data_IF_079439117801
#
_entry.id   IF_079439117801
#
_cell.length_a   1.000
_cell.length_b   1.000
_cell.length_c   1.000
_cell.angle_alpha   90.00
_cell.angle_beta   90.00
_cell.angle_gamma   90.00
#
_symmetry.space_group_name_H-M   'P 1'
#
loop_
_entity.id
_entity.type
_entity.pdbx_description
1 polymer ?
#
# COMPACT_ATOMS: atom_id res chain seq x y z
N UNK A 1 -44.17 50.97 -111.50
CA UNK A 1 -43.60 49.33 -111.88
C UNK A 1 -42.60 49.68 -110.61
N UNK A 2 -42.47 49.24 -109.24
CA UNK A 2 -42.75 48.46 -108.67
C UNK A 2 -41.38 47.72 -107.83
N UNK A 3 -40.96 47.63 -106.78
CA UNK A 3 -40.57 46.61 -106.32
C UNK A 3 -39.50 46.73 -105.13
N UNK A 4 -39.94 46.13 -103.71
CA UNK A 4 -39.18 45.90 -102.85
C UNK A 4 -37.78 45.96 -101.82
N UNK A 5 -38.02 45.98 -100.57
CA UNK A 5 -37.21 45.73 -99.80
C UNK A 5 -36.39 45.31 -99.67
N UNK A 6 -35.14 45.38 -99.55
CA UNK A 6 -34.04 44.08 -99.01
C UNK A 6 -33.59 44.59 -97.67
N UNK A 7 -33.49 44.32 -96.55
CA UNK A 7 -33.05 44.99 -95.18
C UNK A 7 -32.02 43.42 -95.13
N UNK A 8 -31.00 43.89 -95.62
CA UNK A 8 -29.35 42.99 -95.90
C UNK A 8 -29.08 43.40 -93.89
N UNK A 9 -29.31 42.44 -93.32
CA UNK A 9 -28.19 42.13 -91.81
C UNK A 9 -27.23 41.71 -91.97
N UNK A 10 -25.64 42.68 -91.86
CA UNK A 10 -24.73 42.23 -91.83
C UNK A 10 -24.36 41.95 -90.06
N UNK A 11 -24.26 40.62 -90.06
CA UNK A 11 -23.55 39.83 -88.99
C UNK A 11 -22.10 40.23 -88.81
N UNK A 12 -21.44 41.48 -87.90
CA UNK A 12 -20.54 41.09 -87.78
C UNK A 12 -19.53 40.62 -86.79
N UNK A 13 -19.14 39.40 -87.35
CA UNK A 13 -18.01 38.52 -86.33
C UNK A 13 -17.05 38.80 -86.12
N UNK A 14 -17.01 39.77 -84.45
CA UNK A 14 -15.74 40.11 -83.79
C UNK A 14 -14.62 38.98 -83.81
N UNK A 15 -13.55 39.87 -84.91
CA UNK A 15 -11.67 39.48 -85.05
C UNK A 15 -11.11 40.90 -83.91
N UNK A 16 -10.63 40.14 -82.74
CA UNK A 16 -10.17 41.30 -81.86
C UNK A 16 -9.14 42.14 -82.67
N UNK A 17 -9.02 43.47 -82.26
CA UNK A 17 -8.79 43.88 -80.53
C UNK A 17 -8.33 45.08 -80.21
N UNK A 18 -8.75 46.69 -80.53
CA UNK A 18 -8.17 47.37 -79.78
C UNK A 18 -9.21 48.62 -80.31
N UNK A 19 -9.73 48.00 -81.04
CA UNK A 19 -11.72 49.29 -81.28
C UNK A 19 -12.36 49.29 -80.08
N UNK A 20 -12.10 50.02 -78.94
CA UNK A 20 -13.20 49.83 -77.43
C UNK A 20 -13.88 51.56 -78.15
N UNK A 21 -15.24 52.15 -78.85
CA UNK A 21 -15.47 53.01 -78.75
C UNK A 21 -16.77 52.78 -77.37
N UNK A 22 -16.17 54.40 -76.92
CA UNK A 22 -16.67 54.31 -74.96
C UNK A 22 -18.44 54.01 -75.43
N UNK A 23 -18.73 53.35 -74.83
CA UNK A 23 -20.24 53.05 -74.81
C UNK A 23 -21.32 54.21 -73.71
N UNK A 24 -21.65 55.06 -74.04
CA UNK A 24 -21.92 56.45 -73.22
C UNK A 24 -22.77 55.89 -72.21
N UNK A 25 -22.69 56.98 -70.99
CA UNK A 25 -22.74 56.39 -69.30
C UNK A 25 -24.60 55.85 -68.97
N UNK A 26 -24.80 55.02 -70.10
CA UNK A 26 -26.25 55.57 -69.66
C UNK A 26 -26.94 54.17 -69.65
N UNK A 27 -26.07 53.28 -70.63
CA UNK A 27 -26.43 51.79 -70.99
C UNK A 27 -25.75 50.15 -70.38
N UNK A 28 -24.61 50.65 -69.08
CA UNK A 28 -24.03 49.32 -68.66
C UNK A 28 -24.16 49.89 -67.29
N UNK A 29 -25.60 49.86 -66.73
CA UNK A 29 -25.94 49.84 -65.37
C UNK A 29 -25.41 48.24 -64.76
N UNK A 30 -25.01 47.25 -65.15
CA UNK A 30 -24.56 46.33 -64.43
C UNK A 30 -23.07 45.36 -64.28
N UNK A 31 -22.61 46.48 -65.15
CA UNK A 31 -21.46 46.14 -64.52
C UNK A 31 -20.59 47.17 -63.81
N UNK A 32 -20.73 47.55 -62.56
CA UNK A 32 -19.54 47.92 -61.15
C UNK A 32 -18.89 46.60 -60.77
N UNK A 33 -19.09 45.81 -61.18
CA UNK A 33 -19.03 44.81 -59.98
C UNK A 33 -17.51 43.30 -60.88
N UNK A 34 -17.56 43.82 -62.23
CA UNK A 34 -16.67 42.89 -63.10
C UNK A 34 -15.37 43.46 -62.90
N UNK A 35 -15.07 44.64 -63.14
CA UNK A 35 -13.49 45.61 -63.08
C UNK A 35 -13.20 44.73 -62.10
N UNK A 36 -13.29 44.09 -61.01
CA UNK A 36 -12.42 43.61 -59.69
C UNK A 36 -12.23 42.52 -59.69
N UNK A 37 -12.63 41.94 -60.70
CA UNK A 37 -12.42 40.26 -61.04
C UNK A 37 -10.70 39.68 -60.80
N UNK A 38 -9.84 40.55 -61.04
CA UNK A 38 -8.55 40.57 -60.81
C UNK A 38 -7.92 40.75 -58.86
N UNK A 39 -8.72 41.42 -58.71
CA UNK A 39 -8.53 41.44 -57.02
C UNK A 39 -9.74 40.23 -56.22
N UNK A 40 -10.69 39.71 -57.22
CA UNK A 40 -11.49 38.91 -55.97
C UNK A 40 -10.95 38.03 -56.28
N UNK A 41 -10.05 37.22 -57.21
CA UNK A 41 -9.35 36.12 -56.61
C UNK A 41 -7.90 36.36 -55.32
N UNK A 42 -7.93 37.53 -54.80
CA UNK A 42 -7.15 37.93 -53.41
C UNK A 42 -8.05 38.49 -52.54
N UNK A 43 -9.03 38.75 -52.82
CA UNK A 43 -10.04 38.73 -51.79
C UNK A 43 -10.39 37.23 -50.42
N UNK A 44 -9.52 37.09 -49.55
CA UNK A 44 -9.47 36.59 -48.54
C UNK A 44 -9.74 35.33 -48.78
N UNK A 45 -8.97 34.52 -48.88
CA UNK A 45 -8.38 33.48 -48.04
C UNK A 45 -7.77 34.10 -46.46
N UNK A 46 -7.75 35.24 -46.27
CA UNK A 46 -7.07 36.08 -44.80
C UNK A 46 -7.94 36.85 -44.02
N UNK A 47 -9.50 36.26 -44.17
CA UNK A 47 -10.50 36.47 -43.49
C UNK A 47 -11.80 35.54 -43.10
N UNK A 48 -11.48 34.61 -42.23
CA UNK A 48 -12.25 33.55 -42.02
C UNK A 48 -13.71 34.71 -41.34
N UNK A 49 -14.87 34.65 -41.69
CA UNK A 49 -15.96 35.00 -41.36
C UNK A 49 -15.90 35.80 -40.06
N UNK A 50 -15.98 37.28 -39.88
CA UNK A 50 -15.98 37.82 -38.75
C UNK A 50 -17.43 37.76 -38.13
N UNK A 51 -17.19 36.30 -36.80
CA UNK A 51 -18.26 36.53 -36.31
C UNK A 51 -18.01 37.18 -35.11
N UNK A 52 -19.26 38.34 -35.07
CA UNK A 52 -18.82 39.53 -33.88
C UNK A 52 -18.36 38.80 -32.62
N UNK A 53 -17.10 39.16 -32.25
CA UNK A 53 -16.98 38.71 -30.89
C UNK A 53 -15.22 38.25 -31.59
N UNK A 54 -14.45 38.47 -31.11
CA UNK A 54 -13.08 38.15 -30.92
C UNK A 54 -12.45 36.61 -30.46
N UNK A 55 -12.82 35.89 -31.83
CA UNK A 55 -11.91 34.24 -31.96
C UNK A 55 -10.83 34.49 -32.69
N UNK A 56 -9.78 34.72 -31.50
CA UNK A 56 -8.42 34.53 -31.89
C UNK A 56 -8.22 32.90 -32.28
N UNK A 57 -8.20 32.52 -33.24
CA UNK A 57 -8.06 31.25 -33.76
C UNK A 57 -6.53 30.59 -33.82
N UNK A 58 -5.76 31.97 -34.04
CA UNK A 58 -4.39 31.62 -33.85
C UNK A 58 -4.03 31.80 -32.50
N UNK A 59 -4.01 31.17 -31.34
CA UNK A 59 -3.24 31.39 -30.01
C UNK A 59 -2.04 31.75 -30.15
N UNK A 60 -1.81 33.06 -30.00
CA UNK A 60 -0.32 33.71 -29.37
C UNK A 60 0.38 33.21 -28.28
N UNK A 61 1.89 32.89 -28.72
CA UNK A 61 2.59 31.84 -27.88
C UNK A 61 3.75 30.72 -28.99
N UNK A 62 4.83 30.58 -28.35
CA UNK A 62 5.90 29.74 -29.13
C UNK A 62 5.44 28.61 -27.97
N UNK A 63 4.98 27.50 -28.44
CA UNK A 63 5.15 26.02 -27.30
C UNK A 63 6.83 25.42 -27.46
N UNK A 64 7.33 24.98 -26.36
CA UNK A 64 8.44 24.72 -26.24
C UNK A 64 8.27 22.95 -26.57
N UNK A 65 9.39 22.66 -27.23
CA UNK A 65 9.72 21.04 -27.63
C UNK A 65 9.12 19.99 -26.32
N UNK A 66 8.48 18.74 -26.64
CA UNK A 66 7.93 17.63 -25.47
C UNK A 66 7.29 18.48 -24.73
N UNK A 67 6.26 20.02 -24.64
CA UNK A 67 5.66 20.13 -23.41
C UNK A 67 4.08 20.23 -24.12
N UNK A 68 3.22 19.76 -23.46
CA UNK A 68 1.82 19.67 -23.79
C UNK A 68 1.78 20.86 -23.90
N UNK A 69 0.65 21.94 -24.88
CA UNK A 69 -0.11 23.02 -24.78
C UNK A 69 -0.72 23.55 -23.74
N UNK A 70 -1.60 24.35 -23.23
CA UNK A 70 -1.83 24.75 -22.21
C UNK A 70 -2.45 26.19 -22.37
N UNK A 71 -3.73 26.51 -22.23
CA UNK A 71 -4.21 28.07 -22.23
C UNK A 71 -3.96 28.32 -20.61
N UNK A 72 -2.97 29.51 -20.54
CA UNK A 72 -3.16 30.42 -19.49
C UNK A 72 -4.32 31.17 -19.19
N UNK A 73 -4.58 31.70 -20.08
CA UNK A 73 -5.64 32.79 -20.71
C UNK A 73 -6.58 32.96 -21.56
N UNK A 74 -7.40 33.82 -21.79
CA UNK A 74 -8.26 33.59 -22.81
C UNK A 74 -7.07 34.09 -24.34
N UNK A 75 -7.40 33.44 -25.02
CA UNK A 75 -5.97 33.42 -26.55
C UNK A 75 -4.42 33.53 -26.05
N UNK A 76 -4.37 33.29 -24.98
CA UNK A 76 -3.28 32.94 -24.94
C UNK A 76 -2.11 30.87 -24.91
N UNK A 77 -1.40 30.89 -25.22
CA UNK A 77 -0.80 29.88 -24.83
C UNK A 77 0.65 29.36 -24.48
N UNK A 78 0.96 28.30 -23.39
CA UNK A 78 2.56 27.99 -22.86
C UNK A 78 2.31 26.50 -22.50
N UNK A 79 3.28 26.46 -21.76
CA UNK A 79 3.92 24.93 -21.50
C UNK A 79 3.00 24.79 -20.64
N UNK A 80 2.68 22.73 -20.20
CA UNK A 80 1.95 23.02 -19.16
C UNK A 80 2.94 22.25 -18.27
N UNK A 81 2.55 21.61 -16.90
CA UNK A 81 3.76 20.88 -16.33
C UNK A 81 4.16 19.66 -16.53
N UNK A 82 3.06 19.16 -17.73
CA UNK A 82 3.49 17.91 -18.62
C UNK A 82 4.68 18.29 -19.61
N UNK A 83 5.41 16.80 -19.26
CA UNK A 83 6.59 16.69 -20.51
C UNK A 83 5.89 15.60 -21.30
N UNK A 84 5.99 15.08 -22.42
CA UNK A 84 6.03 14.28 -23.32
C UNK A 84 7.53 13.99 -24.23
N UNK A 85 8.24 12.88 -23.79
CA UNK A 85 9.76 13.02 -24.68
C UNK A 85 9.17 11.94 -25.76
N UNK A 86 8.41 11.24 -25.81
CA UNK A 86 7.73 10.61 -27.01
C UNK A 86 7.84 8.87 -26.46
N UNK A 87 8.52 8.53 -25.18
CA UNK A 87 8.25 7.81 -24.96
C UNK A 87 8.08 7.36 -22.99
N UNK A 88 7.79 8.19 -22.36
CA UNK A 88 7.42 9.09 -21.11
C UNK A 88 7.15 9.97 -21.15
N UNK A 89 6.38 10.07 -20.11
CA UNK A 89 5.30 11.44 -19.61
C UNK A 89 5.90 11.84 -18.04
N UNK A 90 6.54 13.08 -18.02
CA UNK A 90 6.88 13.03 -17.00
C UNK A 90 5.51 14.65 -16.09
N UNK A 91 5.53 14.81 -14.95
CA UNK A 91 4.72 15.97 -14.22
C UNK A 91 5.60 16.72 -13.44
N UNK A 92 6.32 17.56 -13.41
CA UNK A 92 7.19 18.67 -12.87
C UNK A 92 8.75 18.11 -12.97
N UNK A 93 9.10 17.01 -14.41
CA UNK A 93 10.24 17.01 -14.50
C UNK A 93 10.46 16.77 -16.05
N UNK A 94 11.73 17.26 -16.50
CA UNK A 94 12.02 16.78 -18.45
C UNK A 94 12.75 15.85 -18.41
N UNK A 95 12.82 14.64 -17.36
CA UNK A 95 13.65 13.28 -17.61
C UNK A 95 13.10 12.64 -17.10
N UNK A 96 11.54 11.82 -17.41
CA UNK A 96 11.01 10.83 -16.98
C UNK A 96 11.67 9.80 -16.99
N UNK A 97 11.62 9.11 -15.57
CA UNK A 97 12.61 7.42 -16.27
C UNK A 97 11.97 6.35 -15.66
N UNK A 98 10.71 6.72 -16.06
CA UNK A 98 9.20 5.49 -16.15
C UNK A 98 8.40 6.46 -16.54
N UNK A 99 7.22 5.21 -17.28
CA UNK A 99 5.77 5.75 -18.16
C UNK A 99 5.13 6.88 -18.19
N UNK A 100 5.04 7.13 -16.56
CA UNK A 100 4.72 8.45 -16.12
C UNK A 100 5.71 8.73 -14.35
N UNK A 101 6.58 9.27 -15.18
CA UNK A 101 6.94 9.83 -13.28
C UNK A 101 6.80 11.28 -13.06
N UNK A 102 6.07 11.33 -11.99
CA UNK A 102 5.22 12.56 -11.32
C UNK A 102 6.51 13.00 -9.66
N UNK A 103 7.43 14.10 -10.34
CA UNK A 103 8.45 14.36 -9.43
C UNK A 103 8.31 15.84 -9.03
N UNK A 104 8.39 16.02 -7.34
CA UNK A 104 8.40 17.13 -6.78
C UNK A 104 9.78 16.77 -5.71
N UNK A 105 10.14 18.28 -5.35
CA UNK A 105 11.27 18.21 -4.41
C UNK A 105 10.40 19.66 -3.60
N UNK A 106 10.27 18.86 -1.93
CA UNK A 106 9.27 20.09 -1.08
C UNK A 106 9.60 18.96 -0.01
N UNK A 107 9.60 19.89 1.20
CA UNK A 107 9.96 19.13 2.57
C UNK A 107 9.02 19.03 3.41
N UNK A 108 7.64 19.34 3.01
CA UNK A 108 5.80 19.23 3.49
C UNK A 108 5.36 17.79 2.75
N UNK A 109 4.66 17.37 3.23
CA UNK A 109 3.93 16.24 3.14
C UNK A 109 3.00 16.20 1.92
N UNK A 110 3.06 15.83 1.20
CA UNK A 110 2.60 15.88 -0.71
C UNK A 110 1.92 14.38 -0.61
N UNK A 111 0.59 14.99 -1.22
CA UNK A 111 0.11 13.51 -2.32
C UNK A 111 0.88 14.18 -3.62
N UNK A 112 1.29 13.26 -4.28
CA UNK A 112 1.45 13.11 -5.29
C UNK A 112 0.22 12.13 -6.38
N UNK A 113 -0.20 11.74 -5.77
CA UNK A 113 -1.37 10.55 -6.80
C UNK A 113 -2.78 10.67 -5.77
N UNK A 114 -3.49 11.14 -6.08
CA UNK A 114 -5.55 11.56 -5.07
C UNK A 114 -6.24 10.95 -6.23
N UNK A 115 -6.67 9.39 -5.93
CA UNK A 115 -7.43 8.37 -6.58
C UNK A 115 -8.66 8.33 -5.36
N UNK A 116 -10.13 9.33 -5.69
CA UNK A 116 -11.11 9.60 -4.94
C UNK A 116 -12.71 9.58 -5.85
N UNK A 117 -13.51 8.60 -4.75
CA UNK A 117 -15.35 8.33 -5.25
C UNK A 117 -15.41 9.21 -4.29
N UNK A 118 -16.46 10.17 -4.52
CA UNK A 118 -16.95 10.73 -2.82
C UNK A 118 -18.39 10.18 -2.71
N UNK A 119 -18.33 9.02 -3.37
CA UNK A 119 -20.25 8.73 -3.04
C UNK A 119 -20.20 7.59 -1.96
N UNK A 120 -20.83 7.76 -1.06
CA UNK A 120 -21.32 7.15 0.25
C UNK A 120 -21.53 5.26 0.01
N UNK A 121 -22.08 5.01 -1.31
CA UNK A 121 -22.44 3.90 -1.78
C UNK A 121 -21.46 3.60 -2.76
N UNK A 122 -20.26 3.94 -3.17
CA UNK A 122 -19.28 3.78 -4.26
C UNK A 122 -17.90 2.89 -3.56
N UNK A 123 -17.39 2.84 -4.40
CA UNK A 123 -15.90 1.96 -4.06
C UNK A 123 -14.67 2.63 -5.05
N UNK A 124 -13.66 3.49 -4.39
CA UNK A 124 -12.69 3.46 -5.38
C UNK A 124 -11.73 2.35 -5.36
N UNK A 125 -11.15 2.22 -6.42
CA UNK A 125 -10.08 0.47 -6.98
C UNK A 125 -8.72 1.46 -7.53
N UNK A 126 -7.58 0.81 -6.90
CA UNK A 126 -6.63 0.84 -7.43
C UNK A 126 -6.42 -0.73 -8.11
N UNK A 127 -5.93 -0.71 -9.56
CA UNK A 127 -5.66 -1.60 -9.85
C UNK A 127 -4.31 -2.08 -10.93
N UNK A 128 -3.75 -3.02 -9.91
CA UNK A 128 -2.40 -3.63 -10.65
C UNK A 128 -2.55 -4.25 -11.40
N UNK A 129 -2.39 -4.86 -12.83
CA UNK A 129 -2.80 -6.15 -13.99
C UNK A 129 -0.82 -6.79 -14.35
N UNK A 130 -1.08 -7.72 -13.81
CA UNK A 130 0.12 -8.45 -14.02
C UNK A 130 -0.41 -10.15 -14.03
N UNK A 131 -0.10 -10.44 -15.25
CA UNK A 131 -0.48 -11.70 -15.65
C UNK A 131 0.32 -13.38 -15.72
N UNK A 132 1.92 -13.01 -15.93
CA UNK A 132 2.93 -13.65 -16.07
C UNK A 132 2.63 -14.81 -14.61
N UNK A 133 3.06 -15.83 -14.67
CA UNK A 133 3.83 -16.46 -13.24
C UNK A 133 4.54 -16.46 -11.99
N UNK A 134 5.46 -15.41 -12.78
CA UNK A 134 6.58 -15.01 -12.17
C UNK A 134 6.27 -13.26 -11.96
N UNK A 135 5.83 -12.49 -12.29
CA UNK A 135 4.78 -10.90 -12.02
C UNK A 135 4.89 -10.89 -10.19
N UNK A 136 5.78 -9.68 -10.10
CA UNK A 136 5.01 -9.45 -8.85
C UNK A 136 4.98 -7.80 -8.94
N UNK A 137 3.81 -7.43 -8.13
CA UNK A 137 4.07 -5.79 -7.64
C UNK A 137 4.07 -5.37 -6.35
N UNK A 138 5.36 -4.60 -6.37
CA UNK A 138 6.31 -3.92 -5.47
C UNK A 138 5.38 -2.69 -5.10
N UNK A 139 5.17 -2.45 -3.44
CA UNK A 139 5.24 -1.26 -2.34
C UNK A 139 6.21 -0.37 -2.46
N UNK A 140 7.32 0.02 -3.06
CA UNK A 140 8.72 -0.01 -2.19
C UNK A 140 8.73 1.69 -2.36
N UNK A 141 8.93 2.13 -0.75
CA UNK A 141 9.45 3.24 0.07
C UNK A 141 10.84 3.12 0.27
N UNK A 142 11.49 4.07 -0.73
CA UNK A 142 12.36 4.27 -0.46
C UNK A 142 12.47 5.61 0.72
N UNK A 143 14.10 5.55 1.78
CA UNK A 143 14.30 6.10 2.82
C UNK A 143 13.74 7.48 2.67
N UNK A 144 13.11 7.69 4.17
CA UNK A 144 12.87 9.14 4.37
C UNK A 144 13.60 9.52 5.62
N UNK A 145 14.20 11.15 5.94
CA UNK A 145 14.82 12.07 7.01
C UNK A 145 13.69 11.83 7.26
N UNK A 146 12.39 12.73 7.17
CA UNK A 146 11.29 13.30 7.97
C UNK A 146 11.03 12.18 8.96
N UNK A 147 10.90 12.90 10.11
CA UNK A 147 10.36 12.20 11.65
C UNK A 147 9.14 12.73 11.72
N UNK A 148 8.35 11.42 11.67
CA UNK A 148 6.93 10.57 11.83
C UNK A 148 6.60 9.46 11.73
N UNK A 149 5.95 8.59 12.74
CA UNK A 149 5.22 7.85 13.39
C UNK A 149 4.51 7.92 14.11
N UNK A 150 3.36 6.62 13.83
CA UNK A 150 2.01 6.70 14.22
C UNK A 150 2.64 7.48 16.23
N UNK A 151 1.25 7.95 16.85
CA UNK A 151 1.21 7.97 18.26
C UNK A 151 1.73 7.19 18.92
N UNK A 152 3.00 7.42 19.71
CA UNK A 152 2.97 6.27 20.53
C UNK A 152 4.47 5.11 20.35
N UNK A 153 4.80 4.76 18.87
CA UNK A 153 5.47 4.44 18.15
C UNK A 153 7.32 4.74 18.26
N UNK A 154 7.30 6.43 18.43
CA UNK A 154 8.70 7.01 18.10
C UNK A 154 9.74 6.61 17.92
N UNK A 155 10.05 5.75 19.43
CA UNK A 155 11.63 5.33 19.89
C UNK A 155 11.68 4.00 18.74
N UNK A 156 11.20 3.09 18.08
CA UNK A 156 10.66 2.01 17.15
C UNK A 156 11.06 2.37 15.97
N UNK A 157 10.46 3.23 15.35
CA UNK A 157 10.47 3.99 14.18
C UNK A 157 10.77 5.17 14.10
N UNK A 158 12.18 6.03 14.07
CA UNK A 158 12.24 7.19 14.28
C UNK A 158 12.50 7.84 13.67
N UNK A 159 12.40 7.43 11.93
CA UNK A 159 11.95 8.25 10.79
C UNK A 159 11.22 7.62 9.99
N UNK A 160 10.30 8.05 9.41
CA UNK A 160 9.19 7.35 8.65
C UNK A 160 9.38 6.20 7.75
N UNK A 161 9.59 5.19 7.66
CA UNK A 161 9.76 4.20 6.91
C UNK A 161 8.49 2.75 7.14
N UNK A 162 7.56 3.85 7.68
CA UNK A 162 5.96 2.92 7.78
C UNK A 162 5.19 2.56 6.48
N UNK A 163 4.83 1.88 5.76
CA UNK A 163 4.03 1.08 5.23
C UNK A 163 2.91 1.41 5.75
N UNK A 164 2.04 2.30 6.34
CA UNK A 164 0.30 1.70 6.55
C UNK A 164 -0.25 1.33 5.47
N UNK A 165 -1.56 0.20 6.07
CA UNK A 165 -2.67 0.38 5.46
C UNK A 165 -3.43 0.34 6.37
N UNK A 166 -5.29 0.53 5.92
CA UNK A 166 -5.86 1.08 7.07
C UNK A 166 -6.66 2.31 6.34
N UNK A 167 -8.10 1.92 6.67
CA UNK A 167 -8.98 2.87 6.19
C UNK A 167 -9.48 3.94 7.81
N UNK A 168 -9.10 5.15 7.95
CA UNK A 168 -9.04 6.24 8.65
C UNK A 168 -11.00 6.43 8.86
N UNK A 169 -11.35 5.90 9.40
CA UNK A 169 -12.80 6.47 9.48
C UNK A 169 -13.14 7.59 9.74
N UNK A 170 -14.51 8.20 9.01
CA UNK A 170 -14.39 9.37 8.99
C UNK A 170 -14.52 10.30 10.19
N UNK A 171 -14.63 9.48 10.90
CA UNK A 171 -15.10 10.03 12.39
C UNK A 171 -13.60 9.49 14.06
N UNK A 172 -13.55 10.55 14.28
CA UNK A 172 -12.54 10.09 15.74
C UNK A 172 -12.95 8.92 16.13
N UNK A 173 -12.44 8.08 16.42
CA UNK A 173 -12.81 6.87 17.48
C UNK A 173 -13.61 6.48 16.68
N UNK A 174 -13.60 5.61 15.11
CA UNK A 174 -15.23 4.90 14.92
C UNK A 174 -14.53 3.62 14.76
N UNK A 175 -13.17 3.53 14.51
CA UNK A 175 -12.51 2.05 14.65
C UNK A 175 -12.95 0.85 13.68
N UNK A 176 -13.81 1.61 12.53
CA UNK A 176 -15.15 0.44 11.78
C UNK A 176 -13.97 0.01 10.44
N UNK A 177 -12.53 0.59 10.78
CA UNK A 177 -11.85 0.37 9.67
C UNK A 177 -10.92 -1.04 9.36
N UNK A 178 -11.43 -2.18 8.85
CA UNK A 178 -11.13 -3.57 8.56
C UNK A 178 -9.95 -3.95 7.96
N UNK A 179 -8.79 -3.91 8.23
CA UNK A 179 -7.29 -4.33 7.43
C UNK A 179 -7.35 -5.98 7.34
N UNK A 180 -8.25 -6.28 6.23
CA UNK A 180 -7.71 -7.96 5.83
C UNK A 180 -6.87 -8.51 4.95
N UNK A 181 -5.83 -8.88 4.93
CA UNK A 181 -4.81 -9.82 3.53
C UNK A 181 -6.01 -10.78 3.03
N UNK A 182 -6.47 -10.65 2.24
CA UNK A 182 -6.92 -11.67 1.40
C UNK A 182 -6.38 -12.20 0.43
N UNK A 183 -5.84 -13.65 0.42
CA UNK A 183 -5.46 -14.26 -1.18
C UNK A 183 -6.04 -15.73 -1.34
N UNK A 184 -5.79 -15.75 -2.61
CA UNK A 184 -5.38 -17.35 -2.92
C UNK A 184 -4.07 -17.91 -3.17
N UNK A 185 -3.75 -17.81 -1.70
CA UNK A 185 -2.01 -18.58 -1.97
C UNK A 185 -1.48 -17.73 0.07
N UNK A 186 -0.44 -18.32 0.22
CA UNK A 186 0.13 -17.60 1.24
C UNK A 186 0.37 -16.48 2.01
N UNK A 187 -0.12 -15.93 2.92
CA UNK A 187 0.07 -15.02 3.68
C UNK A 187 1.08 -15.08 4.57
N UNK A 188 1.93 -13.94 4.73
CA UNK A 188 2.69 -13.98 5.62
C UNK A 188 3.93 -12.15 5.49
N UNK A 189 4.80 -12.11 6.97
CA UNK A 189 5.48 -10.80 6.52
C UNK A 189 6.66 -11.33 7.14
N UNK A 190 7.34 -10.81 6.51
CA UNK A 190 9.16 -11.14 6.69
C UNK A 190 9.82 -10.24 6.40
N UNK A 191 11.33 -10.13 7.37
CA UNK A 191 12.10 -8.98 6.66
C UNK A 191 13.28 -9.27 6.38
N UNK A 192 13.70 -9.11 5.34
CA UNK A 192 14.57 -9.10 4.63
C UNK A 192 15.94 -8.30 5.40
N UNK A 193 16.68 -9.41 5.85
CA UNK A 193 18.57 -8.84 6.36
C UNK A 193 19.48 -9.79 5.61
N UNK A 194 20.24 -8.89 5.59
CA UNK A 194 21.61 -9.86 5.47
C UNK A 194 21.59 -11.01 4.27
N UNK A 195 20.56 -10.30 2.95
CA UNK A 195 20.68 -11.01 1.59
C UNK A 195 19.44 -12.79 2.28
N UNK A 196 18.76 -12.73 2.98
CA UNK A 196 17.87 -13.21 3.17
C UNK A 196 16.93 -12.88 4.10
N UNK A 197 15.51 -13.39 3.35
CA UNK A 197 14.22 -13.12 4.39
C UNK A 197 14.20 -13.90 4.89
N UNK A 198 13.48 -13.22 6.22
CA UNK A 198 13.03 -13.87 8.01
C UNK A 198 11.73 -13.64 8.24
N UNK A 199 10.97 -14.71 8.05
CA UNK A 199 9.60 -14.78 7.62
C UNK A 199 8.92 -14.82 9.19
N UNK A 200 8.37 -13.77 9.90
CA UNK A 200 8.41 -13.43 11.25
C UNK A 200 6.66 -14.14 11.66
N UNK A 201 5.99 -13.67 10.68
CA UNK A 201 4.21 -14.44 10.35
C UNK A 201 4.29 -15.10 8.98
N UNK A 202 3.53 -16.57 9.52
CA UNK A 202 2.76 -17.04 7.73
C UNK A 202 2.00 -17.53 8.09
N UNK A 203 0.89 -17.50 7.52
CA UNK A 203 -0.31 -18.36 7.26
C UNK A 203 -0.04 -19.23 5.76
N UNK A 204 -0.22 -20.83 5.82
CA UNK A 204 0.45 -21.43 5.13
C UNK A 204 -1.30 -21.99 4.52
N UNK A 205 -1.37 -21.59 3.02
CA UNK A 205 -2.28 -22.19 2.80
C UNK A 205 -3.00 -23.38 2.44
N UNK A 206 -1.98 -24.55 2.22
CA UNK A 206 -2.28 -25.60 2.39
C UNK A 206 -2.46 -26.36 3.44
N UNK A 207 -2.01 -25.76 4.69
CA UNK A 207 -2.06 -26.87 5.66
C UNK A 207 -2.60 -25.84 6.54
N UNK A 208 -3.71 -24.64 6.15
CA UNK A 208 -4.19 -23.33 7.45
C UNK A 208 -3.61 -23.36 8.47
N UNK A 209 -2.27 -24.02 8.83
CA UNK A 209 -1.21 -23.09 9.98
C UNK A 209 -0.31 -22.36 9.80
N UNK A 210 -0.65 -21.67 11.15
CA UNK A 210 0.46 -20.37 11.21
C UNK A 210 1.69 -20.63 12.23
N UNK A 211 2.40 -20.15 10.81
CA UNK A 211 4.35 -20.19 11.14
C UNK A 211 4.14 -18.91 12.47
N UNK A 212 5.26 -18.99 13.14
CA UNK A 212 5.38 -17.56 14.36
C UNK A 212 6.79 -17.57 14.45
N UNK A 213 7.82 -16.58 13.63
CA UNK A 213 8.97 -17.19 13.29
C UNK A 213 9.86 -18.39 12.71
N UNK A 214 10.45 -18.64 11.74
CA UNK A 214 11.13 -19.31 10.73
C UNK A 214 10.76 -19.37 9.66
N UNK A 215 11.62 -20.17 8.55
CA UNK A 215 11.41 -20.06 7.02
C UNK A 215 10.71 -21.65 6.65
N UNK A 216 10.40 -22.50 7.62
CA UNK A 216 10.20 -23.91 7.42
C UNK A 216 8.53 -24.01 7.19
N UNK A 217 8.01 -24.33 6.49
CA UNK A 217 6.63 -24.93 6.90
C UNK A 217 5.96 -25.32 8.01
N UNK A 218 4.57 -24.44 8.55
CA UNK A 218 4.44 -24.62 9.98
C UNK A 218 3.51 -26.14 10.12
N UNK A 219 4.03 -26.98 11.02
CA UNK A 219 3.43 -28.55 11.15
C UNK A 219 2.69 -28.58 11.87
N UNK A 220 2.26 -27.19 12.32
CA UNK A 220 1.11 -27.51 13.55
C UNK A 220 -0.16 -25.99 13.46
N UNK A 221 -1.04 -26.35 14.21
CA UNK A 221 -1.66 -24.88 13.78
C UNK A 221 -1.12 -23.65 14.07
N UNK A 222 -0.23 -23.61 15.68
CA UNK A 222 0.55 -22.44 15.56
C UNK A 222 2.28 -23.58 15.57
N UNK A 223 3.06 -22.88 14.98
CA UNK A 223 4.39 -23.29 15.22
C UNK A 223 5.21 -22.76 14.98
N UNK A 224 6.02 -22.60 16.04
CA UNK A 224 7.26 -21.68 16.27
C UNK A 224 8.33 -21.88 16.36
N UNK A 225 9.48 -21.36 15.13
CA UNK A 225 10.81 -21.90 14.47
C UNK A 225 11.52 -21.22 14.35
N UNK A 226 12.89 -20.81 14.89
CA UNK A 226 14.28 -20.29 14.62
C UNK A 226 14.66 -20.29 13.36
N UNK A 227 14.99 -19.42 12.41
CA UNK A 227 15.59 -19.53 11.29
C UNK A 227 16.88 -19.44 11.42
N UNK A 228 17.48 -18.56 12.51
CA UNK A 228 18.73 -18.29 12.26
C UNK A 228 19.50 -18.57 13.68
N UNK A 229 18.84 -19.66 14.27
CA UNK A 229 19.88 -20.26 15.60
C UNK A 229 18.80 -21.44 16.00
N UNK A 230 19.78 -22.03 17.49
CA UNK A 230 18.98 -23.60 17.77
C UNK A 230 18.16 -23.01 18.75
N UNK A 231 17.69 -22.07 19.47
CA UNK A 231 16.78 -21.57 20.06
C UNK A 231 15.70 -21.14 19.64
N UNK A 232 14.42 -21.48 20.11
CA UNK A 232 13.62 -21.24 20.08
C UNK A 232 12.49 -20.72 21.49
N UNK A 233 12.10 -19.81 21.68
CA UNK A 233 11.35 -19.27 23.25
C UNK A 233 10.19 -18.45 22.86
N UNK A 234 8.78 -19.36 23.48
CA UNK A 234 8.19 -18.50 23.83
C UNK A 234 8.08 -17.71 25.15
N UNK A 235 8.20 -16.52 24.85
CA UNK A 235 8.24 -15.52 26.19
C UNK A 235 7.00 -14.62 26.71
N UNK A 236 6.91 -14.84 28.03
CA UNK A 236 5.69 -14.07 28.75
C UNK A 236 6.30 -12.90 29.75
N UNK A 237 6.26 -11.42 29.73
CA UNK A 237 6.89 -11.31 30.43
C UNK A 237 5.77 -9.72 30.87
N UNK A 238 6.08 -8.47 31.96
CA UNK A 238 5.03 -7.12 32.50
C UNK A 238 6.03 -6.30 32.79
N UNK A 239 5.36 -5.15 32.84
CA UNK A 239 5.73 -4.25 33.35
C UNK A 239 6.64 -4.14 34.65
N UNK A 240 5.81 -4.79 35.69
CA UNK A 240 5.69 -5.52 37.05
C UNK A 240 7.17 -6.20 37.21
N UNK A 241 8.03 -6.95 36.26
CA UNK A 241 9.05 -7.53 37.13
C UNK A 241 10.02 -7.62 35.63
N UNK A 242 9.88 -6.59 34.79
CA UNK A 242 10.30 -6.32 33.57
C UNK A 242 10.27 -6.85 32.65
N UNK A 243 11.38 -6.50 31.30
CA UNK A 243 11.05 -7.40 29.74
C UNK A 243 12.21 -7.21 29.40
N UNK A 244 13.59 -7.58 29.91
CA UNK A 244 15.03 -7.62 29.59
C UNK A 244 15.39 -9.38 29.23
N UNK A 245 16.13 -9.37 29.04
CA UNK A 245 16.84 -11.10 28.76
C UNK A 245 16.26 -11.86 29.85
N UNK A 246 17.06 -11.18 31.21
CA UNK A 246 16.53 -12.13 32.58
C UNK A 246 15.16 -12.45 32.87
N UNK A 247 13.96 -11.61 31.92
CA UNK A 247 12.48 -11.36 33.16
C UNK A 247 11.74 -12.59 32.05
N UNK A 248 10.54 -12.73 33.16
CA UNK A 248 9.35 -13.57 32.07
C UNK A 248 9.48 -15.24 32.53
N UNK A 249 8.42 -15.89 32.09
CA UNK A 249 8.03 -16.88 31.87
C UNK A 249 8.24 -17.90 30.81
N UNK A 250 9.15 -18.32 29.93
CA UNK A 250 9.49 -19.07 29.30
C UNK A 250 9.58 -20.39 28.99
N UNK A 251 8.62 -20.76 27.81
CA UNK A 251 9.17 -22.25 27.51
C UNK A 251 9.98 -22.16 26.14
N UNK A 252 11.08 -23.00 25.90
CA UNK A 252 12.03 -22.99 25.48
C UNK A 252 12.42 -24.25 24.97
N UNK A 253 12.92 -24.31 23.06
CA UNK A 253 13.61 -25.54 22.70
C UNK A 253 14.96 -25.11 22.30
N UNK A 254 16.13 -25.66 22.85
CA UNK A 254 17.49 -25.09 22.85
C UNK A 254 18.32 -26.54 21.92
N UNK A 255 17.90 -26.55 20.53
CA UNK A 255 18.23 -27.44 19.92
C UNK A 255 17.58 -28.49 20.24
N UNK A 256 17.86 -29.47 21.18
CA UNK A 256 16.95 -31.00 21.24
C UNK A 256 16.82 -30.60 22.74
N UNK A 257 16.88 -29.93 23.68
CA UNK A 257 16.40 -29.92 25.02
C UNK A 257 14.89 -28.53 25.04
N UNK A 258 13.77 -29.25 25.72
CA UNK A 258 13.02 -28.49 25.87
C UNK A 258 12.91 -28.24 26.97
N UNK A 259 11.95 -26.90 27.63
CA UNK A 259 12.25 -26.23 29.14
C UNK A 259 11.25 -25.62 29.39
N UNK A 260 11.11 -25.36 30.52
CA UNK A 260 9.64 -24.42 30.94
C UNK A 260 10.04 -23.78 32.11
N UNK A 261 10.49 -22.16 32.16
CA UNK A 261 11.13 -21.73 33.28
C UNK A 261 10.75 -20.21 33.42
N UNK A 262 10.27 -20.25 34.71
CA UNK A 262 9.84 -18.98 35.18
C UNK A 262 11.41 -18.15 35.87
N UNK A 263 11.98 -16.91 35.06
CA UNK A 263 13.71 -16.43 35.21
C UNK A 263 13.39 -15.80 36.04
N UNK A 264 12.54 -14.71 36.72
CA UNK A 264 11.75 -13.95 37.39
C UNK A 264 12.56 -14.65 39.21
N UNK A 265 13.01 -13.94 39.89
CA UNK A 265 13.50 -14.39 41.37
C UNK A 265 12.32 -14.96 42.06
N UNK A 266 11.21 -15.71 41.61
CA UNK A 266 10.17 -16.17 42.45
C UNK A 266 9.48 -17.65 41.62
N UNK A 267 8.56 -18.16 42.41
CA UNK A 267 7.85 -19.30 41.85
C UNK A 267 7.22 -19.81 40.59
N UNK A 268 8.24 -20.89 40.22
CA UNK A 268 6.89 -21.37 39.08
C UNK A 268 5.96 -22.38 39.66
N UNK A 269 4.54 -21.84 39.17
CA UNK A 269 3.53 -22.66 40.13
C UNK A 269 2.78 -23.22 38.95
N UNK A 270 2.41 -24.64 39.19
CA UNK A 270 1.52 -25.32 38.12
C UNK A 270 0.30 -25.88 39.35
N UNK A 271 -0.83 -25.84 39.28
CA UNK A 271 -2.18 -25.68 39.50
C UNK A 271 -3.43 -25.96 39.19
N UNK A 272 -4.45 -26.15 39.68
CA UNK A 272 -5.84 -26.68 38.92
C UNK A 272 -6.86 -26.21 39.70
N UNK A 273 -7.89 -25.43 39.17
CA UNK A 273 -9.33 -25.28 39.74
C UNK A 273 -8.78 -23.46 40.75
N UNK A 274 -7.91 -23.12 40.19
CA UNK A 274 -7.57 -21.83 40.52
C UNK A 274 -6.90 -21.60 41.48
N UNK A 275 -6.24 -22.68 41.64
CA UNK A 275 -4.97 -22.84 43.30
C UNK A 275 -4.04 -23.64 42.40
N UNK A 276 -2.57 -23.47 42.91
CA UNK A 276 -1.45 -24.33 42.91
C UNK A 276 -1.31 -25.34 43.37
N UNK A 277 -0.83 -26.39 42.88
CA UNK A 277 -0.70 -27.30 43.17
C UNK A 277 0.85 -27.57 43.79
N UNK A 278 1.39 -27.63 42.67
CA UNK A 278 3.09 -27.96 42.79
C UNK A 278 3.55 -26.30 42.80
N UNK A 279 4.91 -26.00 43.37
CA UNK A 279 5.48 -24.82 43.61
C UNK A 279 6.81 -25.19 43.11
N UNK A 280 7.34 -24.53 42.21
CA UNK A 280 9.20 -24.92 42.55
C UNK A 280 9.61 -23.26 42.67
N UNK A 281 10.61 -23.50 43.99
CA UNK A 281 11.04 -22.15 44.07
C UNK A 281 12.15 -22.04 43.53
N UNK A 282 12.61 -20.74 43.73
CA UNK A 282 13.74 -20.33 42.63
C UNK A 282 14.92 -20.56 43.62
N UNK A 283 15.02 -21.05 45.12
CA UNK A 283 15.95 -20.80 45.89
C UNK A 283 16.94 -21.92 45.29
N UNK A 284 18.31 -21.54 45.66
CA UNK A 284 19.53 -22.15 45.47
C UNK A 284 19.41 -23.78 45.93
N UNK A 285 18.77 -24.07 46.41
CA UNK A 285 18.32 -25.24 46.71
C UNK A 285 17.21 -25.69 45.78
N UNK A 286 17.49 -26.92 45.15
CA UNK A 286 16.20 -27.72 43.87
C UNK A 286 14.94 -27.94 44.87
N UNK A 287 14.19 -26.86 45.18
CA UNK A 287 13.09 -27.00 45.94
C UNK A 287 11.56 -26.76 45.24
N UNK A 288 11.23 -28.34 45.19
CA UNK A 288 10.08 -28.55 44.96
C UNK A 288 8.86 -28.69 45.95
N UNK A 289 7.73 -28.01 45.57
CA UNK A 289 6.89 -29.04 46.74
C UNK A 289 5.07 -28.89 45.92
N UNK A 290 4.73 -30.21 46.76
CA UNK A 290 3.21 -30.41 46.33
C UNK A 290 2.15 -29.92 47.29
N UNK A 291 1.14 -29.18 47.07
CA UNK A 291 0.21 -28.85 48.18
C UNK A 291 0.46 -27.38 48.96
N UNK A 292 1.34 -27.16 48.55
CA UNK A 292 1.90 -25.77 49.46
C UNK A 292 3.96 -25.25 48.82
N UNK A 293 4.48 -24.21 49.66
CA UNK A 293 5.78 -23.56 49.32
C UNK A 293 6.37 -24.66 50.24
N UNK A 294 7.79 -25.35 49.33
CA UNK A 294 8.22 -26.49 49.86
C UNK A 294 9.24 -26.13 51.06
N UNK A 295 9.27 -26.41 51.81
CA UNK A 295 10.49 -26.66 53.30
C UNK A 295 11.51 -26.86 52.84
N UNK A 296 11.94 -27.73 52.23
CA UNK A 296 12.97 -28.65 52.07
C UNK A 296 13.11 -29.00 50.34
N UNK A 297 13.99 -29.42 49.80
CA UNK A 297 14.26 -30.23 48.25
C UNK A 297 12.89 -30.98 47.69
N UNK A 298 12.56 -31.73 48.78
CA UNK A 298 10.78 -31.99 48.00
C UNK A 298 10.29 -32.03 49.23
N UNK A 299 9.46 -31.47 49.35
CA UNK A 299 8.16 -31.03 50.03
C UNK A 299 6.51 -31.75 49.79
N UNK A 300 5.64 -32.31 50.04
CA UNK A 300 4.54 -32.54 50.28
C UNK A 300 3.43 -32.50 51.32
N UNK A 301 3.02 -31.33 51.25
CA UNK A 301 1.55 -30.76 52.23
C UNK A 301 0.13 -30.55 52.19
N UNK A 302 -0.26 -31.59 53.15
CA UNK A 302 -1.42 -31.37 52.95
C UNK A 302 -2.27 -30.21 54.17
N UNK A 303 -3.57 -29.75 53.75
CA UNK A 303 -4.14 -28.83 55.33
C UNK A 303 -5.36 -29.70 55.76
N UNK A 304 -5.20 -31.03 55.29
CA UNK A 304 -6.15 -31.99 55.74
C UNK A 304 -5.09 -33.22 56.19
N UNK A 305 -4.67 -33.77 57.46
CA UNK A 305 -4.25 -34.57 58.12
C UNK A 305 -3.97 -35.96 57.64
N UNK A 306 -3.05 -36.01 56.41
CA UNK A 306 -2.70 -37.04 55.60
C UNK A 306 -1.52 -37.11 54.60
N UNK A 307 -0.46 -36.39 54.86
CA UNK A 307 0.54 -36.31 53.61
C UNK A 307 0.85 -37.46 53.59
N UNK A 308 0.93 -37.81 51.98
CA UNK A 308 1.52 -39.54 51.56
C UNK A 308 1.72 -39.43 50.51
N UNK A 309 2.19 -40.39 49.81
CA UNK A 309 2.73 -40.91 48.53
C UNK A 309 2.30 -42.28 48.56
N UNK A 310 1.30 -42.22 47.20
CA UNK A 310 0.61 -43.87 47.21
C UNK A 310 1.68 -44.31 46.25
N UNK A 311 2.28 -45.66 46.26
CA UNK A 311 2.78 -46.58 45.04
C UNK A 311 1.41 -46.89 44.66
N UNK A 312 1.13 -46.99 42.85
CA UNK A 312 0.19 -48.29 43.09
C UNK A 312 0.09 -48.62 41.71
N UNK A 313 -0.12 -49.95 41.31
CA UNK A 313 0.27 -50.51 39.56
C UNK A 313 -1.05 -50.81 39.79
N UNK A 314 -1.19 -51.24 38.65
CA UNK A 314 -2.57 -51.05 37.75
C UNK A 314 -3.28 -51.90 38.07
N UNK A 315 -3.44 -53.12 39.01
CA UNK A 315 -3.93 -53.81 39.84
C UNK A 315 -4.28 -53.57 40.89
N UNK A 316 -4.32 -52.84 41.85
CA UNK A 316 -4.76 -52.10 43.47
C UNK A 316 -3.61 -52.83 44.47
N UNK A 317 -2.45 -52.59 43.96
CA UNK A 317 -1.37 -53.19 45.77
C UNK A 317 -1.28 -51.71 45.89
N UNK A 318 -1.30 -50.99 46.80
CA UNK A 318 -1.12 -49.84 47.42
C UNK A 318 0.33 -50.05 48.80
N UNK A 319 1.05 -49.50 48.51
CA UNK A 319 2.16 -49.44 49.66
C UNK A 319 1.59 -47.61 49.46
N UNK A 320 1.33 -47.27 50.39
CA UNK A 320 1.29 -46.15 50.91
C UNK A 320 2.08 -45.54 52.29
N UNK A 321 3.25 -44.59 52.24
CA UNK A 321 4.03 -44.05 52.90
C UNK A 321 3.28 -42.75 53.58
N UNK A 322 2.53 -42.85 54.33
CA UNK A 322 1.99 -41.27 55.11
C UNK A 322 2.34 -41.48 56.89
N UNK A 323 1.65 -40.24 56.86
CA UNK A 323 1.73 -39.91 58.56
C UNK A 323 0.29 -39.81 58.87
N UNK A 324 -0.22 -40.13 59.85
CA UNK A 324 -0.76 -40.04 60.97
C UNK A 324 -1.05 -38.78 61.38
N UNK A 325 -2.26 -38.70 62.15
CA UNK A 325 -2.47 -37.29 62.58
C UNK A 325 -1.91 -36.46 63.60
N UNK A 326 -0.88 -37.56 64.39
CA UNK A 326 0.13 -37.10 65.37
C UNK A 326 1.70 -37.07 64.49
N UNK A 327 1.56 -37.22 63.51
CA UNK A 327 3.26 -36.77 62.34
C UNK A 327 3.80 -38.37 62.98
N UNK A 328 3.08 -39.44 62.55
CA UNK A 328 3.85 -40.59 63.00
C UNK A 328 3.61 -41.43 61.38
N UNK A 329 4.73 -42.11 61.54
CA UNK A 329 5.08 -42.75 60.04
C UNK A 329 3.99 -44.04 60.06
N UNK A 330 3.09 -44.56 59.08
CA UNK A 330 2.03 -45.28 58.68
C UNK A 330 2.54 -46.31 57.22
N UNK A 331 2.49 -47.09 57.28
CA UNK A 331 3.19 -48.12 56.73
C UNK A 331 2.10 -49.49 56.47
#
# INVERSE_FOLDING_TARGET
MGNRKQIHSCEHRSKGGSNYVDAGTTQLLSVPYAIYADKAGMAKETAGGTRAGTVSTSAAGTGTVNYLTKFTAANTIYNSQVFDNGSNVGIGTTSPFAKLHINQNNASVLEHLRMQNQSAAGAGRFTMYSDGAVNYATFTKYGSTYAGSYAGLPTLYPFANLLAFGNNGVAANDGLGRFLISTAGNAGISLFKGGTSKLKFHADFTTENVGIGGNSAPVSRVHLNNTDGSNMDLRLTNTASGHTATDGFVISQIGNVSTVINRENDRLLLGANSLPKVYINPSVNAQVGIGGSPSNNLSLMSSTDTVGISFENYSGSYFNVSENVDGQLML
#
